data_IF_275118254369
#
_entry.id   IF_275118254369
#
_cell.length_a   1.000
_cell.length_b   1.000
_cell.length_c   1.000
_cell.angle_alpha   90.00
_cell.angle_beta   90.00
_cell.angle_gamma   90.00
#
_symmetry.space_group_name_H-M   'P 1'
#
loop_
_entity.id
_entity.type
_entity.pdbx_description
1 polymer ?
#
# COMPACT_ATOMS: atom_id res chain seq x y z
N UNK A 10 0.35 -21.70 -20.97
CA UNK A 10 0.77 -20.55 -21.79
C UNK A 10 0.01 -20.56 -23.11
N UNK A 11 -0.09 -19.46 -23.85
CA UNK A 11 0.37 -18.10 -23.55
C UNK A 11 -0.78 -17.20 -23.07
N UNK A 12 -1.37 -17.56 -21.95
CA UNK A 12 -1.44 -16.58 -20.87
C UNK A 12 -0.21 -16.83 -19.99
N UNK A 13 -0.40 -17.04 -18.69
CA UNK A 13 0.59 -17.27 -17.61
C UNK A 13 1.51 -16.09 -17.33
N UNK A 14 1.98 -15.46 -18.39
CA UNK A 14 2.79 -14.23 -18.40
C UNK A 14 2.01 -13.11 -19.09
N UNK A 15 1.34 -13.37 -20.22
CA UNK A 15 0.34 -12.48 -20.87
C UNK A 15 -1.01 -12.46 -20.10
N UNK A 16 -0.88 -12.10 -18.83
CA UNK A 16 -1.89 -12.06 -17.74
C UNK A 16 -1.29 -11.34 -16.52
N UNK A 17 0.00 -11.54 -16.25
CA UNK A 17 0.77 -10.79 -15.26
C UNK A 17 1.26 -9.48 -15.88
N UNK A 18 1.88 -9.54 -17.06
CA UNK A 18 2.11 -8.37 -17.93
C UNK A 18 0.83 -7.61 -18.27
N UNK A 19 -0.33 -8.29 -18.21
CA UNK A 19 -1.66 -7.69 -18.38
C UNK A 19 -2.13 -6.94 -17.13
N UNK A 20 -1.91 -7.50 -15.93
CA UNK A 20 -2.02 -6.78 -14.63
C UNK A 20 -1.15 -5.53 -14.65
N UNK A 21 0.12 -5.68 -15.00
CA UNK A 21 1.11 -4.60 -15.07
C UNK A 21 0.93 -3.62 -16.24
N UNK A 22 0.04 -3.91 -17.20
CA UNK A 22 -0.47 -2.88 -18.11
C UNK A 22 -1.65 -2.13 -17.48
N UNK A 23 -2.62 -2.85 -16.89
CA UNK A 23 -3.91 -2.31 -16.46
C UNK A 23 -3.74 -1.32 -15.31
N UNK A 24 -2.93 -1.70 -14.31
CA UNK A 24 -2.68 -0.86 -13.14
C UNK A 24 -1.81 0.35 -13.47
N UNK A 25 -1.16 0.35 -14.63
CA UNK A 25 -0.19 1.35 -15.00
C UNK A 25 -0.68 2.32 -16.10
N UNK A 26 -1.53 1.84 -17.03
CA UNK A 26 -2.15 2.65 -18.10
C UNK A 26 -3.35 3.44 -17.59
N UNK A 27 -3.30 4.79 -17.50
CA UNK A 27 -4.45 5.59 -17.11
C UNK A 27 -5.50 5.55 -18.23
N UNK A 28 -6.71 5.06 -17.95
CA UNK A 28 -7.82 4.99 -18.90
C UNK A 28 -9.13 5.22 -18.15
N UNK A 29 -10.26 5.21 -18.86
CA UNK A 29 -11.58 5.10 -18.24
C UNK A 29 -11.66 3.88 -17.31
N UNK A 30 -11.12 2.73 -17.73
CA UNK A 30 -11.11 1.51 -16.90
C UNK A 30 -10.24 1.58 -15.66
N UNK A 31 -8.99 2.06 -15.76
CA UNK A 31 -8.15 2.24 -14.56
C UNK A 31 -8.85 3.19 -13.58
N UNK A 32 -9.28 4.36 -14.06
CA UNK A 32 -9.98 5.35 -13.24
C UNK A 32 -11.23 4.75 -12.57
N UNK A 33 -12.10 4.10 -13.35
CA UNK A 33 -13.39 3.61 -12.85
C UNK A 33 -13.22 2.61 -11.70
N UNK A 34 -12.41 1.56 -11.90
CA UNK A 34 -12.35 0.45 -10.93
C UNK A 34 -11.35 0.68 -9.80
N UNK A 35 -10.19 1.27 -10.10
CA UNK A 35 -9.08 1.39 -9.15
C UNK A 35 -9.43 2.39 -8.03
N UNK A 36 -10.06 3.53 -8.36
CA UNK A 36 -10.36 4.58 -7.38
C UNK A 36 -11.61 4.31 -6.54
N UNK A 37 -12.59 3.54 -7.04
CA UNK A 37 -13.59 2.93 -6.16
C UNK A 37 -12.93 2.06 -5.08
N UNK A 38 -12.05 1.11 -5.45
CA UNK A 38 -11.27 0.35 -4.49
C UNK A 38 -10.45 1.21 -3.49
N UNK A 39 -9.77 2.30 -3.90
CA UNK A 39 -9.01 3.10 -2.91
C UNK A 39 -9.91 3.76 -1.86
N UNK A 40 -11.07 4.32 -2.24
CA UNK A 40 -12.00 4.92 -1.28
C UNK A 40 -12.60 3.85 -0.35
N UNK A 41 -13.00 2.70 -0.90
CA UNK A 41 -13.56 1.59 -0.12
C UNK A 41 -12.53 1.12 0.92
N UNK A 42 -11.28 0.89 0.50
CA UNK A 42 -10.21 0.46 1.40
C UNK A 42 -9.91 1.52 2.45
N UNK A 43 -9.83 2.81 2.11
CA UNK A 43 -9.47 3.83 3.11
C UNK A 43 -10.49 3.97 4.24
N UNK A 44 -11.78 3.88 3.90
CA UNK A 44 -12.88 3.88 4.85
C UNK A 44 -12.83 2.64 5.77
N UNK A 45 -12.59 1.46 5.19
CA UNK A 45 -12.38 0.22 5.97
C UNK A 45 -11.17 0.34 6.88
N UNK A 46 -10.01 0.72 6.35
CA UNK A 46 -8.75 0.88 7.08
C UNK A 46 -8.82 1.96 8.18
N UNK A 47 -9.56 3.06 7.99
CA UNK A 47 -9.69 4.12 9.00
C UNK A 47 -10.73 3.81 10.09
N UNK A 48 -11.85 3.18 9.75
CA UNK A 48 -12.77 2.62 10.77
C UNK A 48 -12.03 1.56 11.58
N UNK A 49 -11.30 0.68 10.90
CA UNK A 49 -10.44 -0.30 11.54
C UNK A 49 -9.30 0.34 12.33
N UNK A 50 -8.75 1.50 11.95
CA UNK A 50 -7.70 2.21 12.71
C UNK A 50 -8.20 2.66 14.08
N UNK A 51 -9.42 3.22 14.15
CA UNK A 51 -10.11 3.60 15.41
C UNK A 51 -10.31 2.39 16.33
N UNK A 52 -10.65 1.24 15.76
CA UNK A 52 -10.76 -0.04 16.48
C UNK A 52 -9.38 -0.60 16.90
N UNK A 53 -8.43 -0.63 15.97
CA UNK A 53 -7.07 -1.19 16.09
C UNK A 53 -6.26 -0.53 17.21
N UNK A 54 -6.41 0.78 17.40
CA UNK A 54 -5.71 1.53 18.43
C UNK A 54 -6.31 1.32 19.84
N UNK A 55 -7.34 0.47 19.95
CA UNK A 55 -7.89 -0.12 21.18
C UNK A 55 -7.67 -1.65 21.24
N UNK A 56 -7.73 -2.35 20.10
CA UNK A 56 -7.31 -3.76 19.98
C UNK A 56 -5.86 -4.00 20.43
N UNK A 57 -5.00 -3.02 20.25
CA UNK A 57 -3.60 -3.05 20.72
C UNK A 57 -3.45 -3.17 22.24
N UNK A 58 -4.49 -2.79 23.01
CA UNK A 58 -4.54 -2.98 24.46
C UNK A 58 -5.25 -4.29 24.82
N UNK A 59 -6.18 -4.75 23.98
CA UNK A 59 -6.78 -6.08 24.04
C UNK A 59 -5.72 -7.17 23.80
N UNK A 60 -4.74 -6.91 22.92
CA UNK A 60 -3.58 -7.77 22.67
C UNK A 60 -2.65 -7.98 23.88
N UNK A 61 -2.88 -7.27 25.00
CA UNK A 61 -2.22 -7.50 26.30
C UNK A 61 -2.89 -8.60 27.14
N UNK A 62 -4.13 -8.99 26.79
CA UNK A 62 -5.03 -9.75 27.65
C UNK A 62 -5.69 -10.95 26.97
N UNK A 63 -6.06 -10.81 25.69
CA UNK A 63 -7.22 -11.52 25.13
C UNK A 63 -7.13 -11.63 23.61
N UNK A 64 -8.10 -12.30 22.98
CA UNK A 64 -8.22 -12.38 21.54
C UNK A 64 -8.66 -11.06 20.91
N UNK A 65 -8.33 -10.87 19.63
CA UNK A 65 -8.43 -9.56 18.96
C UNK A 65 -8.38 -9.67 17.43
N UNK A 66 -9.00 -8.73 16.72
CA UNK A 66 -8.95 -8.60 15.26
C UNK A 66 -7.59 -8.05 14.73
N UNK A 67 -6.64 -7.78 15.62
CA UNK A 67 -5.35 -7.13 15.31
C UNK A 67 -4.54 -7.82 14.21
N UNK A 68 -4.73 -9.13 14.02
CA UNK A 68 -4.16 -9.90 12.90
C UNK A 68 -4.45 -9.31 11.52
N UNK A 69 -5.61 -8.66 11.35
CA UNK A 69 -6.02 -8.07 10.07
C UNK A 69 -5.19 -6.83 9.70
N UNK A 70 -4.51 -6.21 10.65
CA UNK A 70 -3.52 -5.15 10.33
C UNK A 70 -2.32 -5.73 9.59
N UNK A 71 -1.85 -6.93 9.97
CA UNK A 71 -0.77 -7.63 9.26
C UNK A 71 -1.23 -8.04 7.86
N UNK A 72 -2.50 -8.47 7.71
CA UNK A 72 -3.11 -8.77 6.40
C UNK A 72 -3.10 -7.54 5.47
N UNK A 73 -3.57 -6.39 5.95
CA UNK A 73 -3.54 -5.15 5.17
C UNK A 73 -2.14 -4.58 5.00
N UNK A 74 -1.20 -4.79 5.94
CA UNK A 74 0.23 -4.54 5.71
C UNK A 74 0.80 -5.41 4.58
N UNK A 75 0.40 -6.68 4.48
CA UNK A 75 0.81 -7.54 3.37
C UNK A 75 0.18 -7.10 2.06
N UNK A 76 -1.09 -6.64 2.08
CA UNK A 76 -1.70 -5.96 0.94
C UNK A 76 -0.89 -4.72 0.51
N UNK A 77 -0.65 -3.76 1.41
CA UNK A 77 0.07 -2.52 1.06
C UNK A 77 1.54 -2.73 0.71
N UNK A 78 2.23 -3.63 1.40
CA UNK A 78 3.60 -4.05 1.07
C UNK A 78 3.68 -4.71 -0.30
N UNK A 79 2.74 -5.62 -0.61
CA UNK A 79 2.62 -6.21 -1.96
C UNK A 79 2.27 -5.14 -3.00
N UNK A 80 1.34 -4.23 -2.70
CA UNK A 80 0.88 -3.15 -3.57
C UNK A 80 1.98 -2.15 -3.95
N UNK A 81 2.95 -1.90 -3.05
CA UNK A 81 4.15 -1.14 -3.37
C UNK A 81 5.05 -1.89 -4.38
N UNK A 82 5.28 -3.19 -4.17
CA UNK A 82 6.11 -4.03 -5.05
C UNK A 82 5.44 -4.30 -6.40
N UNK A 83 4.11 -4.39 -6.43
CA UNK A 83 3.30 -4.53 -7.65
C UNK A 83 3.49 -3.34 -8.61
N UNK A 84 3.62 -2.13 -8.08
CA UNK A 84 4.07 -0.97 -8.88
C UNK A 84 5.48 -1.16 -9.42
N UNK A 85 6.42 -1.66 -8.61
CA UNK A 85 7.79 -1.96 -9.09
C UNK A 85 7.83 -3.03 -10.18
N UNK A 86 6.92 -3.99 -10.14
CA UNK A 86 6.72 -4.96 -11.23
C UNK A 86 6.08 -4.34 -12.49
N UNK A 87 5.15 -3.37 -12.39
CA UNK A 87 4.75 -2.53 -13.54
C UNK A 87 5.73 -1.41 -13.90
N UNK A 88 6.96 -1.41 -13.36
CA UNK A 88 8.06 -0.65 -13.97
C UNK A 88 8.15 -0.87 -15.49
N UNK A 89 8.03 -2.15 -15.91
CA UNK A 89 8.12 -2.51 -17.33
C UNK A 89 7.56 -3.89 -17.69
N UNK A 90 6.65 -4.45 -16.87
CA UNK A 90 5.83 -5.65 -17.15
C UNK A 90 6.57 -7.00 -17.22
N UNK A 91 7.77 -7.04 -17.81
CA UNK A 91 8.77 -8.12 -17.70
C UNK A 91 10.00 -7.74 -16.87
N UNK A 92 10.13 -6.47 -16.51
CA UNK A 92 11.32 -5.82 -15.90
C UNK A 92 11.58 -6.19 -14.43
N UNK A 93 11.14 -7.36 -13.96
CA UNK A 93 10.92 -7.64 -12.54
C UNK A 93 12.17 -7.86 -11.67
N UNK A 94 13.36 -7.78 -12.29
CA UNK A 94 14.61 -7.40 -11.64
C UNK A 94 15.09 -6.01 -12.11
N UNK A 95 15.00 -5.73 -13.42
CA UNK A 95 15.59 -4.53 -14.07
C UNK A 95 14.97 -3.22 -13.56
N UNK A 96 13.74 -2.91 -13.94
CA UNK A 96 12.99 -1.75 -13.49
C UNK A 96 12.37 -1.92 -12.09
N UNK A 97 12.40 -3.14 -11.54
CA UNK A 97 12.09 -3.37 -10.13
C UNK A 97 12.98 -2.49 -9.24
N UNK A 98 14.28 -2.41 -9.54
CA UNK A 98 15.11 -1.32 -9.02
C UNK A 98 14.89 -0.01 -9.77
N UNK A 99 14.94 -0.02 -11.11
CA UNK A 99 14.99 1.20 -11.92
C UNK A 99 13.86 2.22 -11.70
N UNK A 100 12.63 1.77 -11.41
CA UNK A 100 11.53 2.70 -11.06
C UNK A 100 11.52 3.10 -9.59
N UNK A 101 12.14 2.31 -8.73
CA UNK A 101 12.27 2.62 -7.31
C UNK A 101 13.29 3.75 -7.16
N UNK A 102 14.39 3.59 -7.89
CA UNK A 102 15.38 4.64 -8.12
C UNK A 102 14.74 5.90 -8.73
N UNK A 103 13.79 5.76 -9.65
CA UNK A 103 13.03 6.88 -10.21
C UNK A 103 12.04 7.54 -9.24
N UNK A 104 11.71 6.91 -8.11
CA UNK A 104 10.65 7.33 -7.20
C UNK A 104 11.09 8.46 -6.23
N UNK A 105 11.52 9.58 -6.83
CA UNK A 105 12.34 10.64 -6.20
C UNK A 105 11.55 11.82 -5.61
N UNK A 106 10.26 11.96 -5.94
CA UNK A 106 9.40 13.07 -5.50
C UNK A 106 8.93 12.87 -4.03
N UNK A 107 8.40 13.90 -3.33
CA UNK A 107 8.35 13.89 -1.87
C UNK A 107 7.54 12.71 -1.29
N UNK A 108 6.34 12.45 -1.82
CA UNK A 108 5.49 11.35 -1.35
C UNK A 108 6.13 9.99 -1.66
N UNK A 109 6.82 9.86 -2.78
CA UNK A 109 7.50 8.63 -3.20
C UNK A 109 8.70 8.29 -2.31
N UNK A 110 9.45 9.30 -1.86
CA UNK A 110 10.50 9.15 -0.84
C UNK A 110 9.89 8.76 0.52
N UNK A 111 8.78 9.39 0.93
CA UNK A 111 8.06 9.01 2.15
C UNK A 111 7.50 7.57 2.03
N UNK A 112 6.97 7.18 0.88
CA UNK A 112 6.38 5.85 0.59
C UNK A 112 7.47 4.77 0.65
N UNK A 113 8.65 5.05 0.08
CA UNK A 113 9.84 4.21 0.26
C UNK A 113 10.24 4.08 1.74
N UNK A 114 10.39 5.18 2.47
CA UNK A 114 10.75 5.13 3.90
C UNK A 114 9.70 4.35 4.71
N UNK A 115 8.41 4.57 4.45
CA UNK A 115 7.30 3.92 5.15
C UNK A 115 7.15 2.46 4.75
N UNK A 116 7.50 2.02 3.53
CA UNK A 116 7.44 0.58 3.19
C UNK A 116 8.49 -0.22 3.95
N UNK A 117 9.71 0.33 4.11
CA UNK A 117 10.75 -0.36 4.90
C UNK A 117 10.46 -0.28 6.38
N UNK A 118 9.92 0.85 6.86
CA UNK A 118 9.38 0.95 8.21
C UNK A 118 8.29 -0.10 8.46
N UNK A 119 7.36 -0.28 7.52
CA UNK A 119 6.23 -1.21 7.61
C UNK A 119 6.70 -2.67 7.73
N UNK A 120 7.76 -3.03 7.01
CA UNK A 120 8.41 -4.35 7.19
C UNK A 120 9.18 -4.47 8.49
N UNK A 121 9.90 -3.44 8.92
CA UNK A 121 10.57 -3.44 10.22
C UNK A 121 9.55 -3.58 11.36
N UNK A 122 8.40 -2.94 11.23
CA UNK A 122 7.27 -2.94 12.16
C UNK A 122 6.69 -4.33 12.35
N UNK A 123 6.46 -5.10 11.28
CA UNK A 123 6.18 -6.54 11.41
C UNK A 123 7.34 -7.27 12.11
N UNK A 124 8.56 -6.91 11.75
CA UNK A 124 9.75 -7.69 12.06
C UNK A 124 10.18 -7.59 13.54
N UNK A 125 9.94 -6.46 14.21
CA UNK A 125 10.17 -6.28 15.65
C UNK A 125 9.20 -7.14 16.48
N UNK A 126 8.11 -7.55 15.86
CA UNK A 126 6.96 -8.12 16.54
C UNK A 126 5.80 -7.16 16.57
N UNK A 127 4.62 -7.73 16.71
CA UNK A 127 3.31 -7.11 16.93
C UNK A 127 3.17 -6.30 18.24
N UNK A 128 4.29 -5.92 18.88
CA UNK A 128 4.46 -5.23 20.16
C UNK A 128 5.90 -4.73 20.30
N UNK A 129 6.12 -3.98 21.37
CA UNK A 129 6.45 -2.59 21.14
C UNK A 129 5.16 -1.96 20.62
N UNK A 130 4.48 -1.19 21.46
CA UNK A 130 3.34 -0.35 21.05
C UNK A 130 3.74 0.69 19.96
N UNK A 131 5.00 0.63 19.51
CA UNK A 131 5.55 1.31 18.32
C UNK A 131 5.21 0.58 17.02
N UNK A 132 5.15 -0.76 16.98
CA UNK A 132 4.50 -1.48 15.89
C UNK A 132 3.07 -0.95 15.70
N UNK A 133 2.32 -0.81 16.79
CA UNK A 133 0.97 -0.26 16.77
C UNK A 133 0.97 1.21 16.29
N UNK A 134 1.79 2.10 16.88
CA UNK A 134 1.82 3.50 16.44
C UNK A 134 2.22 3.64 14.97
N UNK A 135 3.12 2.79 14.46
CA UNK A 135 3.54 2.82 13.06
C UNK A 135 2.48 2.24 12.11
N UNK A 136 1.78 1.20 12.53
CA UNK A 136 0.60 0.71 11.80
C UNK A 136 -0.41 1.85 11.61
N UNK A 137 -0.71 2.60 12.65
CA UNK A 137 -1.53 3.81 12.64
C UNK A 137 -0.84 4.94 11.85
N UNK A 138 0.05 5.65 12.54
CA UNK A 138 0.76 6.88 12.22
C UNK A 138 1.94 6.71 11.26
N UNK A 139 1.97 5.55 10.62
CA UNK A 139 2.74 5.28 9.41
C UNK A 139 1.83 4.78 8.31
N UNK A 140 1.14 3.66 8.54
CA UNK A 140 0.50 2.88 7.48
C UNK A 140 -1.02 3.11 7.32
N UNK A 141 -1.62 3.95 8.18
CA UNK A 141 -2.75 4.83 7.76
C UNK A 141 -2.25 6.20 7.30
N UNK A 142 -1.25 6.78 7.96
CA UNK A 142 -0.73 8.12 7.65
C UNK A 142 -0.25 8.30 6.21
N UNK A 143 0.25 7.22 5.59
CA UNK A 143 0.57 7.26 4.18
C UNK A 143 -0.67 7.35 3.30
N UNK A 144 -1.80 6.79 3.72
CA UNK A 144 -3.00 6.60 2.89
C UNK A 144 -3.78 7.91 2.68
N UNK A 145 -3.81 8.78 3.70
CA UNK A 145 -4.32 10.16 3.59
C UNK A 145 -3.56 10.98 2.55
N UNK A 146 -2.29 10.64 2.31
CA UNK A 146 -1.48 11.36 1.32
C UNK A 146 -1.97 11.06 -0.10
N UNK A 147 -2.54 9.87 -0.31
CA UNK A 147 -2.93 9.28 -1.59
C UNK A 147 -4.21 9.90 -2.14
N UNK A 148 -5.06 10.46 -1.28
CA UNK A 148 -6.05 11.51 -1.56
C UNK A 148 -5.52 12.70 -2.39
N UNK A 149 -4.24 13.02 -2.28
CA UNK A 149 -3.62 14.20 -2.90
C UNK A 149 -2.64 13.75 -4.00
N UNK A 150 -2.04 12.58 -3.80
CA UNK A 150 -1.48 11.72 -4.84
C UNK A 150 -2.55 11.01 -5.71
N UNK A 151 -3.80 11.49 -5.69
CA UNK A 151 -4.97 10.84 -6.28
C UNK A 151 -4.79 10.63 -7.75
N UNK A 152 -4.68 9.34 -8.03
CA UNK A 152 -4.35 8.83 -9.38
C UNK A 152 -5.54 8.74 -10.32
N UNK A 153 -6.66 9.38 -9.97
CA UNK A 153 -7.91 9.51 -10.76
C UNK A 153 -7.85 10.55 -11.89
N UNK A 154 -6.63 10.94 -12.27
CA UNK A 154 -6.26 11.31 -13.66
C UNK A 154 -6.75 12.69 -14.13
N UNK A 155 -6.72 13.70 -13.25
CA UNK A 155 -7.01 15.10 -13.59
C UNK A 155 -5.79 16.04 -13.64
N UNK A 156 -4.57 15.57 -13.35
CA UNK A 156 -3.47 16.45 -12.98
C UNK A 156 -3.71 17.04 -11.59
N UNK A 157 -3.93 16.15 -10.63
CA UNK A 157 -4.71 16.34 -9.41
C UNK A 157 -4.04 17.27 -8.40
N UNK A 158 -4.86 18.15 -7.81
CA UNK A 158 -4.49 19.16 -6.81
C UNK A 158 -3.48 20.24 -7.25
N UNK A 159 -3.19 20.36 -8.55
CA UNK A 159 -2.21 21.30 -9.12
C UNK A 159 -2.77 22.13 -10.28
#
# INVERSE_FOLDING_TARGET
MGHHHHHHGVLARTHVQGRVYNFLERPTGWKCFVYHFAVFLIVLVCLIFSVLSTIEQYAALATGTLFWMEIVLVVFFGTEYVVRLWSAGCRSKYVGLWGRLRFARKPISIIDLIVVVASMVVLCVGSKGQVFATSAIRGIRFLQILRMLHVDRQGGTWR
#
